data_IF_042191279553
#
_entry.id   IF_042191279553
#
_cell.length_a   1.000
_cell.length_b   1.000
_cell.length_c   1.000
_cell.angle_alpha   90.00
_cell.angle_beta   90.00
_cell.angle_gamma   90.00
#
_symmetry.space_group_name_H-M   'P 1'
#
loop_
_entity.id
_entity.type
_entity.pdbx_description
1 polymer ?
#
# COMPACT_ATOMS: atom_id res chain seq x y z
N UNK A 1 7.72 -13.25 -22.37
CA UNK A 1 6.87 -12.80 -23.33
C UNK A 1 5.41 -12.88 -22.88
N UNK A 2 4.31 -11.57 -23.19
CA UNK A 2 3.19 -11.43 -23.05
C UNK A 2 2.66 -10.92 -23.97
N UNK A 3 1.76 -12.00 -24.99
CA UNK A 3 0.90 -12.65 -25.96
C UNK A 3 -0.47 -12.83 -25.70
N UNK A 4 -1.44 -12.01 -26.21
CA UNK A 4 -2.74 -12.37 -26.34
C UNK A 4 -3.61 -12.90 -24.93
N UNK A 5 -3.12 -12.19 -23.52
CA UNK A 5 -3.57 -12.14 -22.73
C UNK A 5 -2.72 -13.83 -21.73
N UNK A 6 -1.70 -13.86 -22.56
CA UNK A 6 -0.91 -14.97 -21.82
C UNK A 6 0.35 -14.64 -21.67
N UNK A 7 1.04 -14.56 -20.70
CA UNK A 7 2.10 -14.66 -19.97
C UNK A 7 3.18 -16.00 -20.08
N UNK A 8 4.13 -16.03 -20.95
CA UNK A 8 5.36 -17.02 -21.26
C UNK A 8 6.09 -16.61 -19.66
N UNK A 9 6.64 -17.55 -18.54
CA UNK A 9 7.97 -17.70 -18.00
C UNK A 9 8.67 -19.02 -18.31
N UNK A 10 9.54 -18.61 -18.50
CA UNK A 10 10.79 -19.71 -19.05
C UNK A 10 11.08 -20.87 -17.75
N UNK A 11 11.26 -21.93 -18.58
CA UNK A 11 11.10 -23.39 -17.07
C UNK A 11 9.81 -23.35 -16.78
N UNK A 12 9.17 -22.25 -16.60
CA UNK A 12 7.72 -22.60 -16.14
C UNK A 12 6.48 -23.10 -16.89
N UNK A 13 6.57 -22.28 -18.33
CA UNK A 13 5.62 -22.60 -19.74
C UNK A 13 4.59 -21.26 -19.50
N UNK A 14 3.56 -21.31 -20.34
CA UNK A 14 2.63 -20.34 -21.09
C UNK A 14 1.61 -20.69 -20.21
N UNK A 15 0.41 -19.40 -19.15
CA UNK A 15 -0.43 -19.35 -18.58
C UNK A 15 -1.30 -17.85 -18.99
N UNK A 16 -2.51 -18.24 -18.62
CA UNK A 16 -3.59 -16.81 -19.13
C UNK A 16 -2.90 -16.49 -18.02
N UNK A 17 -2.98 -14.78 -18.13
CA UNK A 17 -2.86 -13.85 -17.33
C UNK A 17 -3.90 -12.46 -17.38
N UNK A 18 -4.52 -12.00 -16.87
CA UNK A 18 -4.89 -10.95 -16.18
C UNK A 18 -4.21 -9.40 -16.14
N UNK A 19 -3.79 -9.05 -17.21
CA UNK A 19 -3.39 -7.61 -17.38
C UNK A 19 -4.23 -6.54 -16.81
N UNK A 20 -3.80 -5.73 -15.68
CA UNK A 20 -4.73 -4.54 -15.17
C UNK A 20 -4.31 -3.28 -15.83
N UNK A 21 -3.25 -3.45 -16.47
CA UNK A 21 -2.75 -2.15 -17.17
C UNK A 21 -1.84 -2.63 -18.21
N UNK A 22 -1.57 -1.85 -19.30
CA UNK A 22 -0.31 -1.78 -20.02
C UNK A 22 1.12 -1.94 -19.06
N UNK A 23 2.00 -2.49 -19.25
CA UNK A 23 3.67 -2.40 -18.78
C UNK A 23 4.26 -0.94 -19.65
N UNK A 24 4.64 0.24 -18.86
CA UNK A 24 5.69 1.21 -19.88
C UNK A 24 6.91 0.57 -19.26
N UNK A 25 7.66 1.11 -20.32
CA UNK A 25 9.14 0.56 -19.94
C UNK A 25 10.03 -0.94 -19.93
N UNK A 26 10.95 -0.99 -19.90
CA UNK A 26 11.52 -2.03 -20.32
C UNK A 26 11.72 -3.12 -19.44
N UNK A 27 10.93 -4.13 -19.13
CA UNK A 27 10.78 -5.12 -17.97
C UNK A 27 12.06 -5.90 -17.92
N UNK A 28 12.64 -5.48 -16.45
CA UNK A 28 14.00 -5.96 -15.90
C UNK A 28 13.23 -7.04 -14.79
N UNK A 29 12.34 -7.62 -14.08
CA UNK A 29 11.80 -8.20 -13.40
C UNK A 29 10.68 -8.23 -13.74
N UNK A 30 10.16 -10.27 -13.62
CA UNK A 30 9.00 -10.96 -13.19
C UNK A 30 9.20 -11.38 -12.04
N UNK A 31 8.12 -10.82 -10.82
CA UNK A 31 8.11 -11.67 -9.86
C UNK A 31 6.83 -12.71 -9.98
N UNK A 32 6.88 -14.25 -9.40
CA UNK A 32 5.39 -14.89 -9.31
C UNK A 32 5.19 -15.03 -7.55
N UNK A 33 4.18 -14.59 -7.52
CA UNK A 33 3.94 -14.18 -6.09
C UNK A 33 2.66 -15.04 -5.86
N UNK A 34 2.59 -15.84 -4.43
CA UNK A 34 1.21 -16.27 -4.18
C UNK A 34 0.64 -15.67 -3.47
N UNK A 35 -0.44 -15.24 -2.63
CA UNK A 35 -1.06 -14.84 -1.89
C UNK A 35 -2.50 -15.02 -1.51
N UNK A 36 -3.11 -15.08 -0.32
CA UNK A 36 -4.16 -15.46 -0.29
C UNK A 36 -5.41 -16.23 -0.96
N UNK A 37 -4.44 -17.60 -1.95
CA UNK A 37 -4.98 -18.15 -2.64
C UNK A 37 -4.76 -17.82 -4.08
N UNK A 38 -4.51 -16.42 -4.88
CA UNK A 38 -4.22 -16.10 -5.79
C UNK A 38 -2.54 -15.82 -6.01
N UNK A 39 -2.88 -16.18 -7.49
CA UNK A 39 -1.21 -15.89 -7.81
C UNK A 39 -0.91 -14.89 -8.86
N UNK A 40 0.05 -14.02 -8.01
CA UNK A 40 0.34 -12.42 -8.92
C UNK A 40 1.67 -12.44 -9.93
N UNK A 41 1.65 -11.82 -11.19
CA UNK A 41 2.61 -11.94 -12.13
C UNK A 41 2.44 -10.03 -11.63
N UNK A 42 4.11 -9.89 -10.99
CA UNK A 42 4.93 -8.39 -10.90
C UNK A 42 6.15 -8.07 -11.46
N UNK A 43 5.55 -7.30 -12.62
CA UNK A 43 6.50 -6.47 -13.35
C UNK A 43 7.41 -5.49 -12.49
N UNK A 44 8.36 -5.53 -12.77
CA UNK A 44 9.35 -4.34 -12.23
C UNK A 44 9.87 -4.02 -13.45
N UNK A 45 9.48 -2.40 -13.92
CA UNK A 45 9.86 -2.09 -15.16
C UNK A 45 10.64 -0.90 -14.90
N UNK A 46 11.80 -0.65 -15.89
CA UNK A 46 12.66 0.93 -16.11
C UNK A 46 11.93 1.48 -17.12
N UNK A 47 11.61 2.65 -16.75
CA UNK A 47 11.49 3.92 -17.79
C UNK A 47 12.11 5.48 -16.85
N UNK A 48 12.72 5.67 -18.45
CA UNK A 48 13.38 7.06 -18.08
C UNK A 48 12.30 8.05 -18.43
N UNK A 49 12.52 8.99 -17.30
CA UNK A 49 11.16 9.60 -17.04
C UNK A 49 11.72 11.46 -16.40
N UNK A 50 11.98 12.17 -17.19
CA UNK A 50 12.55 13.24 -16.57
C UNK A 50 11.18 14.04 -15.98
N UNK A 51 11.06 14.55 -14.80
CA UNK A 51 10.03 14.76 -14.47
C UNK A 51 10.22 16.78 -14.49
N UNK A 52 9.42 17.05 -14.99
CA UNK A 52 8.96 18.67 -14.54
C UNK A 52 9.03 19.43 -13.72
N UNK A 53 10.28 20.48 -14.04
CA UNK A 53 10.76 21.13 -13.01
C UNK A 53 10.01 22.40 -12.67
N UNK A 54 9.20 21.95 -11.23
CA UNK A 54 8.83 23.11 -11.02
C UNK A 54 9.54 24.18 -9.66
N UNK A 55 9.15 25.46 -10.35
CA UNK A 55 9.56 26.15 -8.71
C UNK A 55 8.41 26.10 -7.82
N UNK A 56 9.28 26.29 -6.29
CA UNK A 56 8.32 26.13 -5.01
C UNK A 56 7.90 27.39 -4.88
N UNK A 57 7.02 27.58 -5.31
CA UNK A 57 5.82 28.50 -4.78
C UNK A 57 4.46 28.59 -4.02
N UNK A 58 4.46 27.48 -3.86
CA UNK A 58 3.17 26.90 -3.01
C UNK A 58 3.52 25.85 -2.51
N UNK A 59 4.43 26.03 -1.18
CA UNK A 59 4.40 24.67 -0.89
C UNK A 59 3.48 24.53 0.43
N UNK A 60 3.24 23.38 1.23
CA UNK A 60 2.16 22.95 1.86
C UNK A 60 2.41 21.91 3.14
N UNK A 61 2.89 22.28 4.38
CA UNK A 61 3.09 21.48 5.65
C UNK A 61 2.11 20.24 5.58
N UNK A 62 2.62 19.04 6.34
CA UNK A 62 1.35 18.02 6.48
C UNK A 62 1.91 17.56 8.05
N UNK A 63 1.32 17.45 9.17
CA UNK A 63 0.81 17.15 10.09
C UNK A 63 0.24 15.80 10.14
N UNK A 64 0.53 14.22 10.49
CA UNK A 64 0.15 13.09 10.68
C UNK A 64 -0.12 12.74 12.26
N UNK A 65 -1.49 12.31 12.51
CA UNK A 65 -1.95 12.00 13.47
C UNK A 65 -3.18 10.64 13.53
N UNK A 66 -3.13 10.47 14.93
CA UNK A 66 -4.31 9.34 15.33
C UNK A 66 -5.65 9.96 15.17
N UNK A 67 -6.01 10.57 15.47
CA UNK A 67 -7.84 11.10 15.60
C UNK A 67 -8.00 11.70 14.32
N UNK A 68 -7.03 12.82 14.05
CA UNK A 68 -7.10 13.38 12.28
C UNK A 68 -5.83 12.49 11.33
N UNK A 69 -6.02 12.33 10.09
CA UNK A 69 -5.29 11.12 9.78
C UNK A 69 -4.04 12.29 9.17
N UNK A 70 -4.91 13.57 8.73
CA UNK A 70 -3.30 14.37 8.05
C UNK A 70 -3.82 15.71 8.34
N UNK A 71 -3.30 16.87 8.92
CA UNK A 71 -4.03 18.21 9.02
C UNK A 71 -3.08 18.76 7.90
N UNK A 72 -3.32 19.86 7.21
CA UNK A 72 -2.60 20.49 6.06
C UNK A 72 -2.29 22.09 7.09
N UNK A 73 -1.35 22.41 6.40
CA UNK A 73 -0.67 23.96 7.25
C UNK A 73 -1.71 24.93 6.31
N UNK A 74 -2.99 24.97 5.33
CA UNK A 74 -4.01 25.55 5.22
C UNK A 74 -5.20 25.54 5.92
N UNK A 75 -5.02 24.37 6.77
CA UNK A 75 -6.08 24.36 7.37
C UNK A 75 -7.11 23.13 6.87
N UNK A 76 -6.71 22.51 6.02
CA UNK A 76 -7.68 21.44 5.27
C UNK A 76 -7.27 20.13 6.27
N UNK A 77 -8.28 19.54 6.68
CA UNK A 77 -8.14 18.28 7.43
C UNK A 77 -8.47 17.30 6.50
N UNK A 78 -7.66 15.92 6.68
CA UNK A 78 -7.94 14.47 5.94
C UNK A 78 -8.18 13.58 7.13
N UNK A 79 -9.54 12.77 6.81
CA UNK A 79 -10.24 12.03 7.73
C UNK A 79 -10.00 10.31 6.96
N UNK A 80 -9.38 9.46 8.16
CA UNK A 80 -9.50 8.39 7.56
C UNK A 80 -9.94 6.98 8.15
N UNK A 81 -11.17 6.55 7.23
CA UNK A 81 -11.99 5.40 7.77
C UNK A 81 -11.25 4.39 8.22
N UNK A 82 -11.62 4.07 9.21
CA UNK A 82 -11.05 3.24 10.86
C UNK A 82 -11.50 1.35 9.70
N UNK A 83 -11.15 1.51 8.79
CA UNK A 83 -10.81 0.40 7.99
C UNK A 83 -10.70 -1.36 8.45
N UNK A 84 -9.45 -0.95 9.34
CA UNK A 84 -8.86 -1.98 10.06
C UNK A 84 -9.90 -2.43 11.36
N UNK A 85 -10.46 -1.41 11.88
CA UNK A 85 -11.47 -1.43 12.58
C UNK A 85 -12.39 -2.47 12.21
N UNK A 86 -12.96 -2.22 11.64
CA UNK A 86 -14.08 -2.87 11.13
C UNK A 86 -13.87 -4.26 10.68
N UNK A 87 -12.70 -4.81 9.99
CA UNK A 87 -12.15 -6.18 9.80
C UNK A 87 -11.51 -6.74 11.23
N UNK A 88 -11.06 -6.26 11.85
CA UNK A 88 -10.54 -6.77 13.19
C UNK A 88 -11.18 -7.78 13.79
N UNK A 89 -12.94 -7.85 13.96
CA UNK A 89 -13.21 -8.79 15.03
C UNK A 89 -13.19 -10.33 14.09
N UNK A 90 -13.48 -10.26 12.75
CA UNK A 90 -13.10 -11.07 11.87
C UNK A 90 -11.68 -11.73 11.73
N UNK A 91 -10.62 -11.17 11.54
CA UNK A 91 -9.32 -11.48 11.75
C UNK A 91 -9.27 -12.27 13.30
N UNK A 92 -9.63 -11.20 14.01
CA UNK A 92 -9.69 -12.09 15.40
C UNK A 92 -10.21 -13.77 15.74
N UNK A 93 -11.55 -13.68 15.28
CA UNK A 93 -12.08 -14.71 15.11
C UNK A 93 -11.14 -15.93 14.20
N UNK A 94 -10.23 -15.76 13.21
CA UNK A 94 -9.50 -16.56 12.39
C UNK A 94 -7.95 -16.37 12.84
N UNK A 95 -7.52 -15.62 13.72
CA UNK A 95 -6.68 -15.92 14.34
C UNK A 95 -6.63 -16.88 15.34
N UNK A 96 -8.00 -17.03 16.09
CA UNK A 96 -8.00 -17.94 17.04
C UNK A 96 -8.38 -19.28 16.88
N UNK A 97 -8.68 -19.49 15.76
CA UNK A 97 -9.00 -20.68 14.85
C UNK A 97 -7.80 -21.67 14.57
N UNK A 98 -7.03 -20.32 14.06
CA UNK A 98 -5.59 -21.05 13.26
C UNK A 98 -4.55 -21.42 14.82
N UNK A 99 -4.84 -20.36 16.02
CA UNK A 99 -4.03 -21.22 16.97
C UNK A 99 -4.47 -22.09 18.06
N UNK A 100 -5.66 -22.52 17.98
CA UNK A 100 -6.26 -23.68 18.37
C UNK A 100 -6.19 -25.12 17.42
N UNK A 101 -6.03 -24.95 16.59
CA UNK A 101 -5.74 -26.04 15.12
C UNK A 101 -4.44 -26.72 15.20
N UNK A 102 -3.78 -27.84 14.82
CA UNK A 102 -3.21 -28.59 14.89
C UNK A 102 -1.85 -27.89 13.89
N UNK A 103 -0.80 -27.49 14.06
CA UNK A 103 0.55 -27.25 13.31
C UNK A 103 0.74 -28.33 12.16
N UNK A 104 0.48 -27.62 10.89
CA UNK A 104 0.57 -28.31 9.64
C UNK A 104 -0.38 -29.30 9.19
N UNK A 105 -1.41 -29.31 9.75
CA UNK A 105 -2.97 -30.05 9.29
C UNK A 105 -3.69 -28.80 8.03
N UNK A 106 -4.46 -30.16 7.56
CA UNK A 106 -5.09 -29.35 6.40
C UNK A 106 -6.12 -28.22 6.71
N UNK A 107 -6.62 -28.60 8.03
CA UNK A 107 -7.34 -27.84 8.54
C UNK A 107 -7.05 -25.85 9.01
N UNK A 108 -5.77 -26.68 9.40
CA UNK A 108 -5.07 -25.08 9.93
C UNK A 108 -4.96 -24.49 8.49
N UNK A 109 -4.02 -24.86 7.36
CA UNK A 109 -4.03 -24.17 6.21
C UNK A 109 -5.02 -23.27 5.75
N UNK A 110 -6.41 -23.92 5.87
CA UNK A 110 -7.54 -23.82 5.52
C UNK A 110 -7.95 -22.12 5.89
N UNK A 111 -7.84 -22.11 7.56
CA UNK A 111 -8.14 -21.13 8.35
C UNK A 111 -6.91 -20.10 8.11
N UNK A 112 -5.52 -20.33 8.25
CA UNK A 112 -4.88 -19.35 7.51
C UNK A 112 -5.21 -18.68 6.11
N UNK A 113 -5.35 -19.33 5.36
CA UNK A 113 -5.88 -18.67 3.80
C UNK A 113 -7.49 -17.75 3.94
N UNK A 114 -8.25 -18.46 4.98
CA UNK A 114 -8.98 -17.32 5.29
C UNK A 114 -8.86 -16.27 6.33
N UNK A 115 -8.22 -15.91 7.01
CA UNK A 115 -7.34 -15.11 7.60
C UNK A 115 -6.72 -14.54 7.13
N UNK A 116 -5.86 -14.77 5.99
CA UNK A 116 -4.80 -14.06 5.21
C UNK A 116 -6.13 -13.10 4.20
N UNK A 117 -7.10 -13.31 3.88
CA UNK A 117 -7.98 -12.85 3.04
C UNK A 117 -8.66 -11.83 3.50
N UNK A 118 -8.82 -11.75 4.97
CA UNK A 118 -9.16 -10.62 5.93
C UNK A 118 -8.19 -9.77 5.99
N UNK A 119 -7.13 -9.78 6.28
CA UNK A 119 -6.00 -9.38 6.01
C UNK A 119 -5.83 -8.45 4.70
N UNK A 120 -6.12 -9.01 3.55
CA UNK A 120 -6.10 -8.64 1.94
C UNK A 120 -7.61 -7.57 2.32
N UNK A 121 -8.26 -7.80 2.16
CA UNK A 121 -9.19 -6.73 2.28
C UNK A 121 -9.20 -5.72 3.53
N UNK A 122 -8.82 -5.82 4.39
CA UNK A 122 -8.37 -4.50 4.91
C UNK A 122 -7.03 -4.06 4.89
N UNK A 123 -6.12 -4.20 3.81
CA UNK A 123 -4.65 -4.11 3.07
C UNK A 123 -5.64 -3.07 2.19
N UNK A 124 -6.11 -3.66 1.17
CA UNK A 124 -6.64 -3.25 -0.47
C UNK A 124 -7.49 -1.77 -0.15
N UNK A 125 -8.43 -1.85 1.21
CA UNK A 125 -9.31 -0.59 1.38
C UNK A 125 -8.41 0.45 2.07
N UNK A 126 -7.24 0.19 3.10
CA UNK A 126 -6.67 1.36 3.13
C UNK A 126 -5.23 1.65 2.17
N UNK A 127 -5.11 1.00 0.91
CA UNK A 127 -4.03 0.93 -0.03
C UNK A 127 -4.59 2.07 -1.03
N UNK A 128 -6.06 2.23 -1.16
CA UNK A 128 -6.80 2.17 -2.15
C UNK A 128 -7.11 3.97 -1.55
N UNK A 129 -7.67 4.26 -0.40
CA UNK A 129 -7.78 5.00 0.14
C UNK A 129 -6.25 6.00 0.48
N UNK A 130 -5.20 5.38 0.29
CA UNK A 130 -4.00 6.19 0.54
C UNK A 130 -3.72 6.93 -0.60
N UNK A 131 -3.47 5.80 -1.80
CA UNK A 131 -3.28 6.02 -3.16
C UNK A 131 -4.62 7.67 -3.69
N UNK A 132 -5.48 7.47 -3.38
CA UNK A 132 -6.32 8.08 -3.98
C UNK A 132 -6.12 9.59 -3.33
N UNK A 133 -5.68 9.69 -2.07
CA UNK A 133 -5.16 11.14 -0.94
C UNK A 133 -4.01 11.52 -1.60
N UNK A 134 -2.69 10.29 -1.49
CA UNK A 134 -1.46 11.12 -2.52
C UNK A 134 -1.61 11.73 -3.97
N UNK A 135 -2.77 10.98 -4.82
CA UNK A 135 -3.30 11.60 -5.76
C UNK A 135 -3.65 13.07 -5.76
N UNK A 136 -5.21 13.24 -4.77
CA UNK A 136 -5.56 14.17 -4.75
C UNK A 136 -4.16 15.47 -4.25
N UNK A 137 -3.74 15.21 -3.39
CA UNK A 137 -2.89 15.95 -2.81
C UNK A 137 -1.87 16.22 -3.88
N UNK A 138 -1.44 15.41 -4.46
CA UNK A 138 -0.42 15.91 -5.79
C UNK A 138 -0.79 16.97 -6.97
N UNK A 139 -2.17 16.22 -7.18
CA UNK A 139 -3.08 17.53 -7.84
C UNK A 139 -3.84 18.39 -7.67
N UNK A 140 -3.49 18.97 -6.19
CA UNK A 140 -3.92 19.94 -5.28
C UNK A 140 -3.69 21.10 -5.99
N UNK A 141 -2.17 21.22 -6.93
CA UNK A 141 -1.77 22.80 -7.23
C UNK A 141 -0.33 23.04 -6.07
N UNK A 142 -0.40 22.11 -5.35
CA UNK A 142 1.16 22.39 -4.13
C UNK A 142 2.10 22.03 -5.15
N UNK A 143 3.58 22.95 -4.64
CA UNK A 143 4.74 22.87 -5.39
C UNK A 143 6.06 22.02 -4.56
N UNK A 144 5.50 21.88 -2.95
CA UNK A 144 6.04 21.15 -2.14
C UNK A 144 5.33 20.76 -1.20
N UNK A 145 5.76 19.46 -0.46
CA UNK A 145 5.47 19.10 0.24
C UNK A 145 6.23 18.83 2.31
N UNK A 146 5.75 19.44 2.92
CA UNK A 146 6.90 19.44 4.03
C UNK A 146 6.02 18.60 5.03
N UNK A 147 7.14 17.33 5.34
CA UNK A 147 6.57 16.08 6.21
C UNK A 147 7.51 16.35 7.57
N UNK A 148 6.51 15.85 8.76
CA UNK A 148 7.64 15.66 9.76
C UNK A 148 8.45 14.19 9.57
N UNK A 149 9.63 14.43 10.15
CA UNK A 149 10.78 13.26 10.59
C UNK A 149 9.98 11.98 11.36
N UNK A 150 8.70 11.81 11.40
CA UNK A 150 8.60 10.61 12.52
C UNK A 150 8.89 9.24 12.60
N UNK A 151 9.59 9.16 13.71
CA UNK A 151 10.32 8.36 13.93
C UNK A 151 9.25 6.65 14.23
N UNK A 152 8.72 6.68 13.49
CA UNK A 152 7.74 5.44 13.22
C UNK A 152 8.30 4.41 13.69
N UNK A 153 9.61 3.84 13.74
CA UNK A 153 9.98 2.77 13.97
C UNK A 153 9.66 2.61 16.02
N UNK A 154 10.14 3.59 16.23
CA UNK A 154 10.46 3.87 17.73
C UNK A 154 9.25 4.49 18.49
N UNK A 155 8.32 4.76 17.70
CA UNK A 155 7.02 4.79 18.63
C UNK A 155 6.18 3.85 18.22
N UNK A 156 6.20 2.66 17.24
CA UNK A 156 5.95 1.85 17.48
C UNK A 156 6.13 0.37 18.57
N UNK A 157 7.55 1.10 18.77
CA UNK A 157 7.92 0.00 20.22
C UNK A 157 6.98 0.35 21.61
N UNK A 158 6.13 1.18 21.32
CA UNK A 158 5.18 1.62 22.48
C UNK A 158 4.28 0.75 22.48
N UNK A 159 3.90 -0.33 23.32
CA UNK A 159 2.91 -1.31 22.85
C UNK A 159 1.09 -0.57 23.14
N UNK A 160 1.01 0.56 23.90
CA UNK A 160 -0.35 0.94 23.98
C UNK A 160 -0.85 1.46 22.73
N UNK A 161 0.07 2.36 21.84
CA UNK A 161 -0.28 3.09 20.65
C UNK A 161 0.57 2.07 19.30
N UNK A 162 1.29 1.17 19.56
CA UNK A 162 1.79 0.19 18.29
C UNK A 162 0.53 -0.15 17.27
N UNK A 163 -0.37 -0.43 17.72
CA UNK A 163 -1.27 -0.59 16.81
C UNK A 163 -2.36 0.26 16.43
N UNK A 164 -2.58 0.95 16.91
CA UNK A 164 -2.96 2.27 16.55
C UNK A 164 -2.10 3.04 15.59
N UNK A 165 -0.92 3.42 15.47
CA UNK A 165 0.33 3.54 14.79
C UNK A 165 -0.13 2.54 13.26
N UNK A 166 0.03 1.26 13.45
CA UNK A 166 0.43 0.74 12.69
C UNK A 166 -0.67 0.39 11.60
N UNK A 167 -1.71 0.73 12.26
CA UNK A 167 -3.53 0.95 11.21
C UNK A 167 -3.63 2.50 10.62
N UNK A 168 -2.96 3.38 11.02
CA UNK A 168 -2.70 4.72 10.70
C UNK A 168 -1.60 4.92 9.54
N UNK A 169 -0.83 3.70 9.43
CA UNK A 169 -0.16 3.59 7.71
C UNK A 169 0.48 4.71 7.44
N UNK A 170 1.15 5.94 8.55
CA UNK A 170 1.44 6.72 8.30
C UNK A 170 3.47 6.43 6.96
N UNK A 171 4.16 5.11 7.53
CA UNK A 171 5.02 5.33 6.80
C UNK A 171 4.36 5.08 5.44
N UNK A 172 3.77 4.29 4.72
CA UNK A 172 3.08 3.79 3.21
C UNK A 172 2.37 5.51 2.92
N UNK A 173 2.20 5.94 3.56
CA UNK A 173 1.30 7.44 3.27
C UNK A 173 3.01 8.24 2.93
N UNK A 174 3.73 8.31 3.79
CA UNK A 174 4.92 9.42 3.11
C UNK A 174 5.61 8.44 1.66
N UNK A 175 5.81 7.28 2.05
CA UNK A 175 6.26 6.59 0.94
C UNK A 175 5.59 7.04 -0.33
N UNK A 176 3.99 6.42 -0.31
CA UNK A 176 3.52 6.86 -1.30
C UNK A 176 3.09 8.70 -2.26
N UNK A 177 3.76 9.10 -1.29
CA UNK A 177 3.58 10.58 -1.21
C UNK A 177 4.64 11.27 -2.26
N UNK A 178 5.74 10.56 -1.96
CA UNK A 178 6.96 10.75 -2.04
C UNK A 178 6.70 10.26 -3.66
N UNK A 179 7.27 9.30 -4.14
CA UNK A 179 7.03 8.56 -4.79
C UNK A 179 6.25 9.39 -6.37
N UNK A 180 5.12 9.87 -5.70
CA UNK A 180 4.24 10.82 -6.73
C UNK A 180 4.47 12.20 -6.97
N UNK A 181 4.97 12.76 -5.87
CA UNK A 181 5.68 14.07 -5.87
C UNK A 181 7.15 14.12 -6.53
N UNK A 182 7.72 13.19 -6.70
CA UNK A 182 9.13 13.08 -7.24
C UNK A 182 8.38 12.45 -8.83
N UNK A 183 7.80 12.04 -9.26
CA UNK A 183 6.99 11.55 -10.29
C UNK A 183 6.41 12.78 -11.20
N UNK A 184 5.97 13.90 -10.36
CA UNK A 184 5.14 14.89 -10.79
C UNK A 184 6.21 16.46 -10.61
N UNK A 185 7.52 16.21 -10.08
CA UNK A 185 8.29 17.00 -10.07
C UNK A 185 8.53 17.80 -8.90
N UNK A 186 7.32 17.79 -7.97
CA UNK A 186 7.47 17.85 -6.60
C UNK A 186 8.29 17.74 -5.74
N UNK A 187 8.46 18.74 -5.12
CA UNK A 187 9.52 18.52 -3.55
C UNK A 187 9.06 18.16 -2.44
#
# INVERSE_FOLDING_TARGET
SIEKGRLRVSRIGTMKIELHRQIEGTIKMLTIKKEAGNYYAIFTAIKEIEPQKINDTNPVGIDVGLKTFAVLSDGTKVIKPNFRKNQEKHIARWQRVVARRHKGSKRRQIAKERMNREYEVANNQTNDYLHKITDRLVNSGYTSFAVEKLQIQNMVKNHRLAKAINYASWNKFFQLLSYKAESAGIK
#
